data_IF_787925664378
#
_entry.id   IF_787925664378
#
_cell.length_a   1.000
_cell.length_b   1.000
_cell.length_c   1.000
_cell.angle_alpha   90.00
_cell.angle_beta   90.00
_cell.angle_gamma   90.00
#
_symmetry.space_group_name_H-M   'P 1'
#
loop_
_entity.id
_entity.type
_entity.pdbx_description
1 polymer ?
#
# COMPACT_ATOMS: atom_id res chain seq x y z
N UNK A 1 -14.79 34.12 12.77
CA UNK A 1 -15.46 32.92 12.59
C UNK A 1 -14.30 31.71 12.68
N UNK A 2 -14.33 31.08 13.60
CA UNK A 2 -13.65 30.31 13.85
C UNK A 2 -13.68 29.15 12.21
N UNK A 3 -12.94 28.73 11.56
CA UNK A 3 -13.00 27.81 10.50
C UNK A 3 -13.59 26.32 11.34
N UNK A 4 -14.46 26.37 10.94
CA UNK A 4 -15.16 24.50 11.20
C UNK A 4 -14.16 23.50 11.11
N UNK A 5 -13.99 22.65 11.72
CA UNK A 5 -12.96 21.46 11.54
C UNK A 5 -13.55 20.45 10.38
N UNK A 6 -13.27 20.04 9.37
CA UNK A 6 -13.89 19.34 8.32
C UNK A 6 -13.71 17.97 9.16
N UNK A 7 -14.56 17.37 9.19
CA UNK A 7 -14.87 15.73 9.78
C UNK A 7 -14.85 14.80 8.85
N UNK A 8 -14.18 14.03 8.26
CA UNK A 8 -14.15 12.89 6.81
C UNK A 8 -14.52 11.67 7.55
N UNK A 9 -15.56 10.86 7.21
CA UNK A 9 -15.44 9.42 6.83
C UNK A 9 -14.67 8.70 5.76
N UNK A 10 -14.13 8.25 5.96
CA UNK A 10 -13.16 6.94 5.52
C UNK A 10 -13.72 5.60 4.71
N UNK A 11 -13.57 4.64 3.72
CA UNK A 11 -13.95 3.47 3.51
C UNK A 11 -13.39 2.68 2.52
N UNK A 12 -12.88 1.26 3.05
CA UNK A 12 -11.61 0.73 2.19
C UNK A 12 -12.21 -0.82 1.92
N UNK A 13 -12.54 -0.80 1.01
CA UNK A 13 -12.74 -2.79 0.71
C UNK A 13 -11.53 -2.66 -0.62
N UNK A 14 -10.73 -1.86 -0.81
CA UNK A 14 -9.84 -2.33 -2.20
C UNK A 14 -9.47 -4.05 -2.57
N UNK A 15 -9.55 -4.97 -1.60
CA UNK A 15 -8.88 -6.34 -1.33
C UNK A 15 -9.53 -6.96 -0.53
N UNK A 16 -8.96 -7.13 0.84
CA UNK A 16 -9.26 -8.44 2.16
C UNK A 16 -9.97 -7.82 2.91
N UNK A 17 -9.46 -6.37 3.25
CA UNK A 17 -9.74 -5.52 4.80
C UNK A 17 -11.38 -4.82 4.48
N UNK A 18 -12.27 -4.94 5.54
CA UNK A 18 -13.01 -4.27 5.30
C UNK A 18 -12.81 -3.01 6.28
N UNK A 19 -12.89 -1.71 6.35
CA UNK A 19 -12.29 -0.98 6.88
C UNK A 19 -13.19 0.69 6.54
N UNK A 20 -13.36 1.33 8.15
CA UNK A 20 -14.09 2.38 8.05
C UNK A 20 -13.10 3.63 8.85
N UNK A 21 -13.10 4.60 8.92
CA UNK A 21 -12.82 5.27 10.13
C UNK A 21 -13.13 6.94 9.79
N UNK A 22 -12.91 7.74 10.76
CA UNK A 22 -13.49 9.00 11.18
C UNK A 22 -11.78 9.88 11.25
N UNK A 23 -12.04 10.88 10.68
CA UNK A 23 -10.27 11.75 10.97
C UNK A 23 -11.06 13.22 11.04
N UNK A 24 -10.53 13.98 11.67
CA UNK A 24 -10.73 15.51 11.78
C UNK A 24 -9.52 16.46 12.00
N UNK A 25 -9.18 17.49 11.43
CA UNK A 25 -8.30 18.38 11.31
C UNK A 25 -8.15 19.03 13.05
N UNK A 26 -7.01 19.26 13.45
CA UNK A 26 -7.11 20.33 14.30
C UNK A 26 -6.98 21.78 14.31
N UNK A 27 -6.67 22.30 15.43
CA UNK A 27 -6.46 24.17 15.54
C UNK A 27 -5.41 24.32 14.67
N UNK A 28 -4.13 23.31 14.89
CA UNK A 28 -2.75 23.37 14.38
C UNK A 28 -2.76 23.13 13.03
N UNK A 29 -3.46 22.29 12.35
CA UNK A 29 -3.65 21.75 10.89
C UNK A 29 -3.13 20.22 10.96
N UNK A 30 -2.59 19.41 12.50
CA UNK A 30 -2.82 18.07 12.30
C UNK A 30 -4.22 17.27 12.07
N UNK A 31 -3.70 15.99 12.02
CA UNK A 31 -4.79 15.46 11.60
C UNK A 31 -4.98 14.49 13.16
N UNK A 32 -6.15 14.42 13.64
CA UNK A 32 -6.58 13.32 14.59
C UNK A 32 -7.45 12.29 13.69
N UNK A 33 -7.15 10.69 14.21
CA UNK A 33 -7.63 9.96 14.26
C UNK A 33 -8.67 9.64 15.07
N UNK A 34 -9.78 9.84 14.60
CA UNK A 34 -11.26 9.89 15.82
C UNK A 34 -11.71 8.08 16.07
N UNK A 35 -11.29 7.36 14.97
CA UNK A 35 -11.75 6.14 15.05
C UNK A 35 -10.96 5.40 13.70
N UNK A 36 -10.89 4.29 14.39
CA UNK A 36 -9.90 3.13 12.64
C UNK A 36 -10.21 1.85 12.99
N UNK A 37 -11.45 1.68 12.42
CA UNK A 37 -11.86 -0.37 12.41
C UNK A 37 -11.30 -0.91 11.17
N UNK A 38 -10.72 -1.94 11.13
CA UNK A 38 -10.31 -2.80 10.63
C UNK A 38 -10.89 -4.18 10.70
N UNK A 39 -11.27 -4.57 9.67
CA UNK A 39 -12.12 -6.17 9.69
C UNK A 39 -11.28 -7.15 8.39
N UNK A 40 -9.67 -7.64 8.92
CA UNK A 40 -9.34 -8.66 8.55
C UNK A 40 -9.91 -9.47 7.35
N UNK A 41 -9.71 -10.38 6.80
CA UNK A 41 -10.32 -11.24 6.13
C UNK A 41 -8.72 -12.42 6.12
N UNK A 42 -7.89 -12.19 6.83
CA UNK A 42 -7.07 -12.82 6.65
C UNK A 42 -7.45 -15.01 6.89
N UNK A 43 -8.25 -14.85 8.05
CA UNK A 43 -8.46 -16.30 8.41
C UNK A 43 -9.88 -16.71 6.96
N UNK A 44 -10.59 -16.09 6.39
CA UNK A 44 -11.19 -16.50 5.39
C UNK A 44 -10.45 -16.88 4.11
N UNK A 45 -9.38 -16.39 3.99
CA UNK A 45 -8.24 -16.77 2.86
C UNK A 45 -7.26 -17.51 3.27
N UNK A 46 -6.61 -17.93 4.29
CA UNK A 46 -5.90 -18.52 4.44
C UNK A 46 -5.21 -20.09 4.34
N UNK A 47 -6.79 -21.01 4.08
CA UNK A 47 -7.38 -21.91 3.84
C UNK A 47 -7.07 -22.21 1.92
N UNK A 48 -7.30 -21.31 1.65
CA UNK A 48 -6.95 -21.12 -0.20
C UNK A 48 -5.27 -20.70 -0.29
N UNK A 49 -4.37 -20.14 0.56
CA UNK A 49 -2.83 -19.79 0.36
C UNK A 49 -3.10 -18.56 -0.18
N UNK A 50 -3.89 -17.25 -0.09
CA UNK A 50 -3.72 -16.19 -1.07
C UNK A 50 -5.68 -15.78 -1.39
N UNK A 51 -5.98 -14.41 -1.44
CA UNK A 51 -7.35 -13.80 -1.60
C UNK A 51 -8.30 -14.49 -2.77
N UNK A 52 -9.62 -14.78 -2.58
CA UNK A 52 -10.60 -15.56 -3.10
C UNK A 52 -11.53 -14.05 -3.62
N UNK A 53 -11.48 -13.41 -4.38
CA UNK A 53 -12.55 -12.14 -4.89
C UNK A 53 -13.58 -12.28 -4.56
N UNK A 54 -14.57 -13.02 -4.93
CA UNK A 54 -16.20 -13.82 -4.67
C UNK A 54 -16.32 -13.70 -3.11
N UNK A 55 -15.54 -14.52 -2.25
CA UNK A 55 -15.66 -14.73 -0.83
C UNK A 55 -15.54 -13.13 -0.14
N UNK A 56 -13.84 -12.61 -0.88
CA UNK A 56 -13.52 -11.05 -0.34
C UNK A 56 -14.91 -9.99 -0.28
N UNK A 57 -15.47 -10.45 -1.71
CA UNK A 57 -16.46 -8.82 -1.98
C UNK A 57 -17.76 -9.12 -0.78
N UNK A 58 -18.13 -10.63 -0.73
CA UNK A 58 -19.02 -11.58 0.60
C UNK A 58 -18.95 -10.80 1.63
N UNK A 59 -17.88 -10.72 2.48
CA UNK A 59 -17.24 -10.42 3.64
C UNK A 59 -17.58 -9.05 3.33
N UNK A 60 -17.02 -8.11 2.39
CA UNK A 60 -16.87 -6.55 2.50
C UNK A 60 -18.84 -6.76 2.70
N UNK A 61 -19.33 -7.00 1.93
CA UNK A 61 -21.11 -7.03 2.14
C UNK A 61 -21.42 -7.41 3.17
N UNK A 62 -20.93 -8.22 3.79
CA UNK A 62 -21.57 -8.48 5.21
C UNK A 62 -21.15 -7.54 6.40
N UNK A 63 -19.88 -6.85 6.03
CA UNK A 63 -19.60 -6.16 7.38
C UNK A 63 -19.20 -4.93 7.21
N UNK A 64 -19.76 -4.28 6.13
CA UNK A 64 -19.40 -2.71 5.87
C UNK A 64 -20.46 -1.74 6.67
N UNK A 65 -21.46 -2.42 6.81
CA UNK A 65 -22.70 -1.34 7.90
C UNK A 65 -21.66 -1.61 8.96
N UNK A 66 -22.01 -2.54 9.52
CA UNK A 66 -21.11 -2.85 11.40
C UNK A 66 -19.77 -2.09 11.34
N UNK A 67 -18.99 -2.57 10.42
CA UNK A 67 -17.44 -1.66 10.31
C UNK A 67 -17.57 -0.03 10.53
N UNK A 68 -18.68 -0.14 9.79
CA UNK A 68 -18.96 1.98 10.14
C UNK A 68 -19.54 2.31 10.96
N UNK A 69 -20.65 1.53 11.15
CA UNK A 69 -21.23 2.05 12.26
C UNK A 69 -20.73 1.53 13.87
N UNK A 70 -19.59 0.80 13.92
CA UNK A 70 -18.82 0.83 14.96
C UNK A 70 -17.42 2.34 14.83
N UNK A 71 -17.04 2.27 13.41
CA UNK A 71 -16.12 3.76 13.57
C UNK A 71 -16.80 4.87 13.99
N UNK A 72 -18.26 5.24 13.63
CA UNK A 72 -18.79 6.12 14.30
C UNK A 72 -19.11 6.28 15.86
N UNK A 73 -19.80 5.41 15.96
CA UNK A 73 -19.62 5.00 17.56
C UNK A 73 -18.44 5.21 18.54
N UNK A 74 -17.50 4.77 17.96
CA UNK A 74 -15.78 5.14 18.93
C UNK A 74 -15.58 6.41 18.56
N UNK A 75 -15.37 7.18 17.63
CA UNK A 75 -15.35 8.69 17.08
C UNK A 75 -15.86 9.27 18.17
N UNK A 76 -17.22 8.99 18.81
CA UNK A 76 -17.57 9.64 19.57
C UNK A 76 -18.70 10.90 18.93
N UNK A 77 -18.95 10.98 17.53
CA UNK A 77 -19.41 11.98 16.57
C UNK A 77 -20.84 12.08 16.40
N UNK A 78 -21.54 12.49 16.12
CA UNK A 78 -22.90 12.39 15.35
C UNK A 78 -22.57 12.19 14.04
N UNK A 79 -23.48 11.14 13.31
CA UNK A 79 -23.01 11.15 11.94
C UNK A 79 -23.28 12.40 11.12
N UNK A 80 -24.29 13.21 11.35
CA UNK A 80 -25.08 14.50 10.85
C UNK A 80 -23.53 15.48 10.59
N UNK A 81 -22.79 15.87 11.96
CA UNK A 81 -21.58 16.42 11.36
C UNK A 81 -20.37 15.88 10.64
N UNK A 82 -20.75 14.78 9.98
CA UNK A 82 -19.79 14.58 8.85
C UNK A 82 -19.53 15.30 7.80
N UNK A 83 -18.85 16.49 7.28
CA UNK A 83 -18.59 16.48 6.32
C UNK A 83 -18.37 16.78 4.67
N UNK A 84 -17.33 15.35 4.66
CA UNK A 84 -17.91 14.42 3.12
C UNK A 84 -17.50 12.96 3.91
N UNK A 85 -17.78 11.66 2.87
CA UNK A 85 -17.28 10.54 2.28
C UNK A 85 -16.54 10.75 1.57
N UNK A 86 -15.49 9.79 2.01
CA UNK A 86 -14.34 9.21 1.09
C UNK A 86 -14.56 7.96 0.82
N UNK A 87 -14.36 7.08 -0.47
CA UNK A 87 -14.27 5.82 -0.77
C UNK A 87 -13.46 5.90 -1.58
N UNK A 88 -12.87 4.30 -1.43
CA UNK A 88 -11.67 3.57 -2.52
C UNK A 88 -11.93 3.49 -3.85
N UNK A 89 -12.03 3.94 -4.92
CA UNK A 89 -12.56 4.00 -6.40
C UNK A 89 -11.58 2.60 -6.91
N UNK A 90 -10.32 2.85 -6.71
CA UNK A 90 -9.42 1.95 -7.13
C UNK A 90 -7.79 2.29 -6.79
N UNK A 91 -7.07 2.00 -7.53
CA UNK A 91 -6.67 0.45 -7.63
C UNK A 91 -7.50 -0.75 -6.93
N UNK A 92 -7.66 -1.87 -7.05
CA UNK A 92 -8.33 -2.93 -6.58
C UNK A 92 -9.07 -4.12 -7.01
N UNK A 93 -9.47 -5.03 -6.81
CA UNK A 93 -10.68 -5.83 -7.15
C UNK A 93 -11.72 -5.62 -7.28
N UNK A 94 -11.91 -5.33 -8.63
CA UNK A 94 -13.20 -4.67 -8.90
C UNK A 94 -14.76 -4.97 -8.05
N UNK A 95 -15.18 -6.09 -8.01
CA UNK A 95 -16.21 -6.74 -6.80
C UNK A 95 -15.95 -6.70 -5.47
N UNK A 96 -15.10 -6.11 -4.53
CA UNK A 96 -14.73 -5.22 -3.66
C UNK A 96 -14.75 -3.88 -3.60
N UNK A 97 -14.15 -3.52 -4.80
CA UNK A 97 -14.43 -1.95 -4.69
C UNK A 97 -15.82 -1.48 -4.92
N UNK A 98 -16.28 -2.30 -5.38
CA UNK A 98 -17.64 -2.13 -6.16
C UNK A 98 -18.81 -1.88 -4.50
N UNK A 99 -18.14 -2.76 -3.58
CA UNK A 99 -19.16 -2.82 -2.16
C UNK A 99 -18.92 -1.71 -1.39
N UNK A 100 -17.65 -0.97 -1.15
CA UNK A 100 -17.24 -0.16 -0.82
C UNK A 100 -17.08 1.23 -0.94
N UNK A 101 -17.34 1.29 -2.75
CA UNK A 101 -17.62 2.62 -3.35
C UNK A 101 -18.90 3.23 -3.34
N UNK A 102 -19.92 1.68 -3.81
CA UNK A 102 -21.40 2.10 -3.85
C UNK A 102 -21.90 2.44 -2.08
N UNK A 103 -21.30 1.28 -1.42
CA UNK A 103 -21.56 2.39 -0.14
C UNK A 103 -21.79 3.53 0.78
N UNK A 104 -20.26 4.14 0.43
CA UNK A 104 -20.02 5.77 0.56
C UNK A 104 -20.62 6.08 -0.31
N UNK A 105 -21.11 6.16 -1.33
CA UNK A 105 -21.53 6.92 -2.38
C UNK A 105 -22.98 7.06 -1.68
N UNK A 106 -23.92 6.04 -1.21
CA UNK A 106 -25.47 5.86 -0.66
C UNK A 106 -25.38 6.60 0.72
N UNK A 107 -23.90 6.91 1.43
CA UNK A 107 -24.00 7.55 2.50
C UNK A 107 -23.94 8.69 2.20
N UNK A 108 -22.75 9.44 1.66
CA UNK A 108 -23.11 10.50 0.82
C UNK A 108 -24.24 10.90 0.72
N UNK A 109 -24.82 10.47 -0.42
CA UNK A 109 -26.22 11.10 -0.57
C UNK A 109 -27.16 11.24 0.88
N UNK A 110 -27.43 9.99 1.35
CA UNK A 110 -28.33 9.93 2.49
C UNK A 110 -28.20 11.04 2.97
N UNK A 111 -26.78 11.37 3.43
CA UNK A 111 -26.31 12.86 4.15
C UNK A 111 -26.40 14.20 3.65
N UNK A 112 -26.55 13.81 2.20
CA UNK A 112 -26.22 15.11 1.30
C UNK A 112 -25.14 15.79 1.55
N UNK A 113 -23.99 15.03 1.54
CA UNK A 113 -22.72 15.54 2.19
C UNK A 113 -21.54 15.25 0.58
N UNK A 114 -20.53 16.23 0.50
CA UNK A 114 -20.25 15.59 -0.65
C UNK A 114 -19.55 14.74 -1.05
N UNK A 115 -19.25 13.50 -1.88
CA UNK A 115 -18.46 12.65 -1.99
C UNK A 115 -17.11 12.65 -2.83
N UNK A 116 -16.18 11.74 -2.20
CA UNK A 116 -14.53 12.10 -2.83
C UNK A 116 -14.52 10.30 -3.15
N UNK A 117 -13.84 10.66 -4.12
CA UNK A 117 -13.21 8.85 -4.86
C UNK A 117 -11.68 9.02 -4.54
N UNK A 118 -11.32 7.68 -3.89
CA UNK A 118 -10.29 7.92 -3.77
C UNK A 118 -8.97 6.78 -4.06
N UNK A 119 -8.06 7.45 -4.72
CA UNK A 119 -7.08 6.24 -5.42
C UNK A 119 -6.36 5.37 -4.27
N UNK A 120 -6.49 4.37 -3.87
CA UNK A 120 -5.84 3.94 -2.71
C UNK A 120 -4.89 3.92 -2.92
N UNK A 121 -3.59 3.88 -4.05
CA UNK A 121 -2.13 4.25 -3.45
C UNK A 121 -1.86 5.75 -3.12
N UNK A 122 -2.70 6.55 -3.38
CA UNK A 122 -2.74 7.68 -3.30
C UNK A 122 -3.38 7.89 -1.76
N UNK A 123 -4.42 7.15 -1.37
CA UNK A 123 -4.30 6.65 0.43
C UNK A 123 -2.70 6.53 0.96
N UNK A 124 -2.26 4.93 0.32
CA UNK A 124 -0.91 4.83 0.93
C UNK A 124 0.27 6.01 1.03
N UNK A 125 0.16 6.87 0.01
CA UNK A 125 1.21 8.18 -0.34
C UNK A 125 0.99 9.39 0.99
N UNK A 126 -0.37 9.20 1.28
CA UNK A 126 -0.67 10.39 1.88
C UNK A 126 -0.47 9.85 3.56
N UNK A 127 -0.48 8.59 3.77
CA UNK A 127 -1.30 8.24 5.24
C UNK A 127 -0.08 8.55 6.44
N UNK A 128 1.26 9.25 5.56
CA UNK A 128 2.13 9.74 6.78
C UNK A 128 1.79 10.78 6.91
N UNK A 129 0.87 11.87 6.37
CA UNK A 129 0.06 12.95 7.04
C UNK A 129 -0.48 12.99 8.38
N UNK A 130 -1.52 11.41 8.48
CA UNK A 130 -1.97 11.37 9.97
C UNK A 130 -1.12 11.46 10.91
N UNK A 131 -0.05 11.00 10.77
CA UNK A 131 0.92 11.61 11.89
C UNK A 131 2.25 12.64 11.98
N UNK A 132 2.10 13.47 11.13
CA UNK A 132 3.11 13.99 10.77
C UNK A 132 2.94 15.19 9.66
N UNK A 133 3.76 15.99 9.69
CA UNK A 133 3.47 17.05 8.83
C UNK A 133 3.94 17.18 7.53
N UNK A 134 4.05 16.10 6.89
CA UNK A 134 4.60 15.83 6.05
C UNK A 134 3.82 17.03 4.92
N UNK A 135 5.73 17.89 4.10
CA UNK A 135 5.37 18.59 2.68
C UNK A 135 5.91 18.00 1.64
N UNK A 136 5.55 18.81 0.69
CA UNK A 136 5.99 18.12 -0.47
C UNK A 136 7.32 19.35 -1.05
N UNK A 137 8.04 18.86 -1.84
CA UNK A 137 7.84 17.30 -2.74
C UNK A 137 8.60 16.36 -2.13
N UNK A 138 8.55 15.22 -1.84
CA UNK A 138 8.77 13.86 -1.75
C UNK A 138 8.85 12.83 -2.13
N UNK A 139 10.07 11.92 -2.10
CA UNK A 139 10.44 10.58 -2.59
C UNK A 139 9.55 9.78 -1.92
N UNK A 140 8.35 8.77 -2.66
CA UNK A 140 8.02 7.82 -2.24
C UNK A 140 8.64 6.70 -2.66
N UNK A 141 8.35 5.67 -1.53
CA UNK A 141 8.39 4.06 -1.98
C UNK A 141 7.60 3.31 -1.66
N UNK A 142 6.41 3.11 -2.57
CA UNK A 142 5.17 2.36 -2.51
C UNK A 142 5.79 0.93 -2.51
N UNK A 143 5.72 0.08 -1.51
CA UNK A 143 5.72 -1.27 -1.06
C UNK A 143 4.46 -2.05 -0.54
N UNK A 144 3.61 -2.66 -1.65
CA UNK A 144 2.84 -3.56 -0.66
C UNK A 144 2.53 -4.68 -1.48
N UNK A 145 1.59 -5.56 -0.80
CA UNK A 145 1.38 -6.87 -1.84
C UNK A 145 0.93 -6.91 -3.32
N UNK A 146 0.79 -6.07 -3.85
CA UNK A 146 0.34 -5.71 -5.19
C UNK A 146 1.10 -4.67 -5.76
N UNK A 147 1.52 -3.86 -5.18
CA UNK A 147 2.58 -2.77 -5.77
C UNK A 147 4.33 -2.49 -4.98
N UNK A 148 5.05 -2.09 -6.07
CA UNK A 148 6.38 -1.88 -5.88
C UNK A 148 6.93 -0.79 -6.77
N UNK A 149 6.66 0.74 -6.39
CA UNK A 149 7.27 1.40 -7.27
C UNK A 149 7.61 2.97 -6.15
N UNK A 150 8.26 3.57 -7.00
CA UNK A 150 9.57 4.80 -6.72
C UNK A 150 8.35 5.53 -7.66
N UNK A 151 7.96 6.87 -6.97
CA UNK A 151 7.01 8.17 -7.36
C UNK A 151 7.55 9.67 -6.85
N UNK A 152 8.24 10.31 -7.23
CA UNK A 152 8.28 11.50 -6.83
C UNK A 152 6.71 12.33 -6.82
N UNK A 153 6.54 12.93 -5.49
CA UNK A 153 5.18 13.47 -5.18
C UNK A 153 5.26 14.61 -5.21
N UNK A 154 4.88 15.74 -6.30
CA UNK A 154 5.09 17.04 -6.35
C UNK A 154 3.67 17.75 -5.52
N UNK A 155 2.82 16.71 -5.41
CA UNK A 155 1.47 17.69 -4.58
C UNK A 155 0.61 17.10 -4.63
N UNK A 156 -0.59 16.88 -3.87
CA UNK A 156 -1.94 16.16 -4.13
C UNK A 156 -2.09 16.37 -5.62
N UNK A 157 -2.44 14.82 -6.10
CA UNK A 157 -2.54 14.49 -7.74
C UNK A 157 -1.43 14.67 -8.54
N UNK A 158 -0.47 14.86 -8.43
CA UNK A 158 0.81 15.19 -9.08
C UNK A 158 1.90 14.20 -8.61
N UNK A 159 1.95 13.16 -9.27
CA UNK A 159 2.79 12.00 -9.18
C UNK A 159 3.69 11.65 -10.51
N UNK A 160 5.20 11.48 -10.28
CA UNK A 160 5.63 11.34 -11.75
C UNK A 160 6.40 9.85 -10.96
N UNK A 161 6.09 8.74 -11.96
CA UNK A 161 6.54 7.52 -11.77
C UNK A 161 8.59 7.35 -11.94
N UNK A 162 8.93 7.10 -10.76
CA UNK A 162 10.53 6.79 -11.40
C UNK A 162 10.73 5.59 -11.52
N UNK A 163 10.53 4.26 -11.15
CA UNK A 163 10.30 3.19 -11.66
C UNK A 163 9.43 2.36 -11.07
N UNK A 164 8.82 0.81 -11.37
CA UNK A 164 7.91 0.08 -11.00
C UNK A 164 8.81 -1.22 -11.34
N UNK A 165 8.29 -2.34 -10.25
CA UNK A 165 8.41 -3.64 -10.59
C UNK A 165 7.96 -4.17 -11.94
N UNK A 166 8.86 -5.11 -12.81
CA UNK A 166 8.42 -5.28 -14.11
C UNK A 166 7.69 -6.83 -13.98
N UNK A 167 7.73 -7.11 -12.80
CA UNK A 167 6.99 -8.27 -12.43
C UNK A 167 6.11 -8.53 -11.47
N UNK A 168 6.26 -9.26 -10.41
CA UNK A 168 5.70 -9.41 -9.08
C UNK A 168 6.00 -8.03 -7.86
N UNK A 169 5.11 -7.65 -7.42
CA UNK A 169 5.30 -6.85 -6.25
C UNK A 169 6.16 -7.38 -5.03
N UNK A 170 6.89 -7.04 -4.25
CA UNK A 170 7.62 -7.74 -3.43
C UNK A 170 6.82 -8.30 -2.06
N UNK A 171 5.59 -7.47 -1.94
CA UNK A 171 4.84 -8.49 -0.88
C UNK A 171 4.57 -9.60 -1.26
N UNK A 172 3.73 -9.84 -2.65
CA UNK A 172 3.92 -11.24 -3.64
C UNK A 172 4.57 -11.85 -3.50
N UNK A 173 6.18 -11.58 -3.50
CA UNK A 173 7.36 -12.33 -3.68
C UNK A 173 7.67 -12.49 -2.29
N UNK A 174 7.02 -11.94 -0.87
CA UNK A 174 7.20 -12.52 0.50
C UNK A 174 6.56 -13.64 0.34
N UNK A 175 4.78 -13.19 0.24
CA UNK A 175 3.63 -14.18 -0.06
C UNK A 175 4.32 -15.96 -0.64
N UNK A 176 4.36 -15.64 -2.03
CA UNK A 176 4.92 -16.63 -3.07
C UNK A 176 6.38 -17.46 -2.26
N UNK A 177 7.00 -17.05 -1.76
CA UNK A 177 8.21 -17.37 -0.72
C UNK A 177 8.27 -18.18 0.43
N UNK A 178 6.61 -17.57 1.20
CA UNK A 178 6.48 -18.20 2.64
C UNK A 178 5.48 -19.44 2.10
N UNK A 179 4.57 -19.57 1.11
CA UNK A 179 4.49 -20.82 0.19
C UNK A 179 5.07 -21.69 -0.04
N UNK A 180 6.09 -21.53 -0.68
CA UNK A 180 7.36 -22.25 -1.66
C UNK A 180 8.29 -23.14 -0.55
N UNK A 181 8.21 -22.82 0.86
CA UNK A 181 8.94 -23.18 2.48
C UNK A 181 7.75 -23.51 2.98
N UNK A 182 6.42 -23.97 2.38
CA UNK A 182 5.37 -24.34 3.72
C UNK A 182 5.42 -23.34 5.65
N UNK A 183 5.12 -21.85 4.97
CA UNK A 183 4.66 -20.95 5.80
C UNK A 183 3.55 -20.60 5.47
N UNK A 184 2.62 -20.11 6.45
CA UNK A 184 1.19 -20.38 6.24
C UNK A 184 1.42 -18.36 6.06
N UNK A 185 0.13 -18.16 5.43
CA UNK A 185 -0.29 -16.74 5.38
C UNK A 185 -0.90 -16.07 5.97
N UNK A 186 -0.44 -15.33 6.25
CA UNK A 186 -0.02 -13.68 5.72
C UNK A 186 1.77 -13.92 5.44
N UNK A 187 2.16 -14.33 4.33
CA UNK A 187 3.69 -14.73 3.97
C UNK A 187 4.78 -13.46 4.84
N UNK A 188 4.20 -12.36 4.56
CA UNK A 188 6.05 -11.20 4.92
C UNK A 188 5.82 -11.47 6.50
N UNK A 189 5.15 -11.17 7.11
CA UNK A 189 5.30 -11.23 8.74
C UNK A 189 5.96 -12.52 8.91
N UNK A 190 5.44 -13.32 8.52
CA UNK A 190 5.88 -14.71 8.99
C UNK A 190 7.41 -14.90 8.28
N UNK A 191 7.71 -14.41 7.29
CA UNK A 191 9.29 -14.36 6.61
C UNK A 191 10.13 -13.80 7.82
N UNK A 192 9.25 -12.41 7.92
CA UNK A 192 10.33 -11.59 8.81
C UNK A 192 10.60 -12.55 10.48
N UNK A 193 9.63 -13.21 10.88
CA UNK A 193 9.88 -13.95 12.19
C UNK A 193 10.81 -14.81 11.74
N UNK A 194 10.87 -15.96 10.83
CA UNK A 194 11.79 -16.93 10.71
C UNK A 194 12.70 -16.50 10.27
N UNK A 195 12.88 -15.54 9.42
CA UNK A 195 14.34 -15.09 9.22
C UNK A 195 15.44 -14.52 10.51
N UNK A 196 14.49 -14.23 11.38
CA UNK A 196 15.02 -14.25 12.91
C UNK A 196 16.37 -14.99 13.55
N UNK A 197 15.95 -16.39 13.15
CA UNK A 197 16.40 -17.84 13.44
C UNK A 197 17.34 -18.27 12.63
N UNK A 198 17.32 -17.79 11.31
CA UNK A 198 18.23 -18.55 10.01
C UNK A 198 19.66 -17.21 9.84
N UNK A 199 20.38 -18.35 9.13
CA UNK A 199 21.27 -17.35 8.62
C UNK A 199 21.04 -16.97 7.18
N UNK A 200 21.36 -15.38 7.39
CA UNK A 200 20.84 -15.05 6.12
C UNK A 200 22.33 -14.86 4.84
N UNK A 201 23.39 -15.40 5.12
CA UNK A 201 24.65 -16.18 3.93
C UNK A 201 24.46 -17.32 3.60
N UNK A 202 23.54 -18.30 4.21
CA UNK A 202 23.25 -19.31 3.63
C UNK A 202 22.85 -19.71 2.29
N UNK A 203 22.22 -19.11 1.59
CA UNK A 203 22.12 -19.27 0.17
C UNK A 203 22.32 -17.63 -0.66
N UNK A 204 22.58 -17.64 -1.46
CA UNK A 204 23.10 -16.81 -2.72
C UNK A 204 21.90 -16.76 -3.46
N UNK A 205 21.09 -16.11 -3.41
CA UNK A 205 19.68 -15.46 -4.13
C UNK A 205 20.21 -14.65 -5.17
N UNK A 206 19.78 -14.16 -6.33
CA UNK A 206 19.87 -13.47 -7.23
C UNK A 206 18.78 -12.56 -7.00
N UNK A 207 19.80 -11.25 -7.53
CA UNK A 207 19.04 -9.59 -7.49
C UNK A 207 18.85 -9.32 -9.28
N UNK A 208 17.53 -9.78 -9.43
CA UNK A 208 17.49 -9.75 -10.60
C UNK A 208 17.16 -7.90 -11.07
N UNK A 209 17.57 -7.64 -12.14
CA UNK A 209 18.42 -6.42 -12.75
C UNK A 209 18.50 -5.27 -11.61
N UNK A 210 19.62 -5.37 -11.06
CA UNK A 210 20.11 -4.93 -9.84
C UNK A 210 21.70 -4.35 -11.03
N UNK A 211 21.92 -4.68 -12.05
CA UNK A 211 23.17 -4.45 -12.28
C UNK A 211 22.10 -3.08 -13.48
N UNK A 212 20.73 -3.18 -14.33
CA UNK A 212 20.42 -2.38 -14.89
C UNK A 212 20.13 -1.33 -14.63
N UNK A 213 20.33 -0.02 -15.13
CA UNK A 213 20.08 1.05 -14.61
C UNK A 213 18.51 1.64 -14.46
N UNK A 214 18.37 2.51 -13.65
CA UNK A 214 17.11 3.50 -13.63
C UNK A 214 16.48 2.46 -11.93
N UNK A 215 15.48 3.03 -12.16
CA UNK A 215 14.16 2.72 -10.40
C UNK A 215 13.27 1.27 -10.84
N UNK A 216 13.89 0.70 -11.67
CA UNK A 216 12.59 -0.41 -12.20
C UNK A 216 13.18 -1.58 -10.80
N UNK A 217 11.77 -2.45 -10.58
CA UNK A 217 12.32 -3.62 -9.85
C UNK A 217 12.00 -4.93 -10.06
N UNK A 218 12.25 -6.28 -9.92
CA UNK A 218 12.17 -7.08 -10.50
C UNK A 218 12.21 -8.27 -9.18
N UNK A 219 11.31 -9.27 -8.96
CA UNK A 219 11.25 -10.23 -7.78
C UNK A 219 10.77 -11.70 -8.41
N UNK A 220 10.76 -12.06 -9.78
CA UNK A 220 10.12 -13.00 -10.08
C UNK A 220 11.37 -14.02 -10.29
N UNK A 221 12.90 -13.33 -10.50
CA UNK A 221 13.93 -14.16 -10.43
C UNK A 221 14.03 -15.00 -8.94
N UNK A 222 14.02 -14.22 -8.17
CA UNK A 222 14.16 -14.36 -6.74
C UNK A 222 13.23 -15.67 -6.46
N UNK A 223 12.13 -15.60 -6.64
CA UNK A 223 10.78 -16.62 -6.51
C UNK A 223 11.35 -18.24 -7.07
N UNK A 224 11.67 -17.88 -8.06
CA UNK A 224 12.47 -19.03 -9.33
C UNK A 224 12.97 -19.82 -8.12
N UNK A 225 14.44 -18.65 -7.62
CA UNK A 225 15.79 -19.79 -7.16
C UNK A 225 15.70 -20.05 -5.89
N UNK A 226 14.59 -19.63 -5.16
CA UNK A 226 13.70 -19.54 -3.86
C UNK A 226 12.79 -20.81 -4.12
N UNK A 227 12.53 -21.17 -4.97
CA UNK A 227 11.48 -22.84 -5.55
C UNK A 227 12.13 -23.75 -6.08
N UNK A 228 13.63 -23.70 -6.36
CA UNK A 228 14.82 -24.15 -6.71
C UNK A 228 15.51 -24.81 -5.72
N UNK A 229 15.70 -24.31 -4.24
CA UNK A 229 16.26 -24.69 -3.25
C UNK A 229 15.29 -25.48 -2.28
N UNK A 230 13.85 -24.84 -2.32
CA UNK A 230 13.08 -25.26 -1.55
C UNK A 230 12.67 -26.78 -1.38
N UNK A 231 12.65 -27.73 -2.97
CA UNK A 231 12.83 -28.56 -3.10
C UNK A 231 13.77 -29.59 -2.47
N UNK A 232 14.99 -29.04 -1.73
CA UNK A 232 16.28 -29.73 -0.94
C UNK A 232 16.49 -29.31 0.16
N UNK A 233 14.82 -28.95 1.10
CA UNK A 233 15.12 -28.53 2.48
C UNK A 233 14.10 -29.46 3.20
N UNK A 234 14.69 -29.85 4.17
CA UNK A 234 14.47 -31.27 4.92
C UNK A 234 13.78 -30.44 6.42
N UNK A 235 14.84 -29.43 6.80
CA UNK A 235 14.78 -29.31 8.45
C UNK A 235 14.05 -27.96 8.63
N UNK A 236 13.70 -27.71 9.83
CA UNK A 236 13.06 -26.03 9.96
C UNK A 236 14.23 -25.47 10.28
N UNK A 237 15.34 -26.02 10.40
CA UNK A 237 16.66 -24.93 10.62
C UNK A 237 16.94 -24.41 9.04
N UNK A 238 17.41 -25.20 7.53
CA UNK A 238 16.94 -24.87 6.26
C UNK A 238 15.77 -24.08 6.20
N UNK A 239 14.80 -24.07 6.53
CA UNK A 239 13.39 -23.09 6.11
C UNK A 239 13.86 -21.41 7.05
N UNK A 240 14.13 -21.65 8.20
CA UNK A 240 14.87 -20.34 8.52
C UNK A 240 16.21 -19.50 8.04
N UNK A 241 17.03 -20.53 7.40
CA UNK A 241 18.25 -19.77 6.66
C UNK A 241 18.00 -19.71 5.37
N UNK A 242 16.67 -19.94 4.61
CA UNK A 242 16.12 -19.45 3.64
C UNK A 242 15.28 -18.43 3.71
N UNK A 243 14.82 -18.35 4.93
CA UNK A 243 13.38 -17.36 4.97
C UNK A 243 14.71 -15.90 5.16
N UNK A 244 15.88 -15.86 5.99
CA UNK A 244 16.80 -15.27 6.40
C UNK A 244 17.74 -14.61 4.81
N UNK A 245 18.09 -15.60 4.50
CA UNK A 245 18.58 -15.66 2.97
C UNK A 245 17.84 -14.67 1.37
N UNK A 246 16.84 -15.36 1.96
CA UNK A 246 15.38 -14.29 1.40
C UNK A 246 15.59 -12.97 1.73
N UNK A 247 15.42 -12.75 2.54
CA UNK A 247 14.78 -11.39 3.35
C UNK A 247 16.21 -10.12 3.06
N UNK A 248 17.02 -10.64 3.12
CA UNK A 248 18.91 -10.31 2.95
C UNK A 248 18.47 -9.98 1.49
N UNK A 249 18.48 -10.84 0.95
CA UNK A 249 18.27 -10.06 -0.89
C UNK A 249 17.41 -9.63 -1.32
N UNK A 250 15.42 -9.11 -0.58
CA UNK A 250 15.21 -7.98 -0.68
C UNK A 250 15.28 -6.77 -0.05
N UNK A 251 16.38 -7.07 1.15
CA UNK A 251 16.93 -5.51 1.57
C UNK A 251 17.79 -4.90 1.07
N UNK A 252 19.10 -5.91 -0.16
CA UNK A 252 19.95 -5.19 -0.74
C UNK A 252 19.22 -4.84 -2.03
N UNK A 253 18.12 -5.62 -2.46
CA UNK A 253 17.46 -4.99 -3.65
C UNK A 253 16.95 -3.51 -3.46
N UNK A 254 16.29 -3.18 -2.18
CA UNK A 254 15.73 -2.39 -2.01
C UNK A 254 16.93 -1.26 -1.52
N UNK A 255 17.93 -1.65 -1.03
CA UNK A 255 19.01 -0.58 -0.77
C UNK A 255 19.67 0.12 -2.11
N UNK A 256 20.09 -0.46 -3.15
CA UNK A 256 20.35 0.23 -4.28
C UNK A 256 19.73 0.50 -5.02
N UNK A 257 18.41 -0.01 -4.92
CA UNK A 257 17.53 1.01 -6.04
C UNK A 257 16.96 2.13 -5.33
N UNK A 258 16.94 2.13 -4.27
CA UNK A 258 16.47 3.76 -3.58
C UNK A 258 17.67 4.51 -3.74
N UNK A 259 19.14 3.85 -3.60
CA UNK A 259 20.08 5.24 -3.82
C UNK A 259 19.86 5.26 -4.98
N UNK A 260 19.83 4.46 -6.06
CA UNK A 260 19.32 5.26 -7.24
C UNK A 260 18.11 6.20 -7.81
N UNK A 261 16.83 5.76 -6.99
CA UNK A 261 15.69 6.59 -6.60
C UNK A 261 16.50 8.06 -6.20
N UNK A 262 17.32 8.23 -5.47
CA UNK A 262 17.65 9.51 -4.61
C UNK A 262 17.91 10.57 -5.41
N UNK A 263 19.20 9.98 -6.46
CA UNK A 263 19.70 10.36 -7.33
C UNK A 263 18.51 10.76 -8.45
N UNK A 264 17.80 10.47 -8.87
CA UNK A 264 17.10 10.61 -9.67
C UNK A 264 15.92 11.74 -9.23
N UNK A 265 15.30 11.22 -8.33
CA UNK A 265 14.34 12.24 -7.91
C UNK A 265 15.11 13.72 -7.21
N UNK A 266 16.66 14.17 -6.74
CA UNK A 266 17.31 14.98 -6.91
C UNK A 266 17.38 15.84 -8.23
N UNK A 267 17.46 15.15 -8.77
CA UNK A 267 17.29 15.87 -10.63
C UNK A 267 16.31 16.98 -11.12
N UNK A 268 14.93 15.88 -9.93
CA UNK A 268 13.83 16.76 -10.34
C UNK A 268 13.63 17.56 -9.41
N UNK A 269 13.78 17.46 -8.57
CA UNK A 269 13.81 18.33 -6.77
C UNK A 269 14.78 18.58 -6.32
N UNK A 270 15.84 19.47 -6.92
CA UNK A 270 17.08 19.75 -6.36
C UNK A 270 17.05 20.28 -4.45
N UNK A 271 16.56 20.52 -4.09
CA UNK A 271 16.35 20.57 -2.61
C UNK A 271 15.62 19.57 -2.08
N UNK A 272 14.79 18.33 -2.71
CA UNK A 272 14.30 17.75 -2.02
C UNK A 272 15.09 16.26 -1.43
N UNK A 273 14.66 16.10 0.01
CA UNK A 273 15.38 15.36 0.64
C UNK A 273 14.65 14.42 1.86
N UNK A 274 12.97 14.76 1.06
CA UNK A 274 12.30 13.80 2.46
C UNK A 274 11.96 12.17 1.50
N UNK A 275 11.97 11.37 2.12
CA UNK A 275 11.56 9.89 1.43
C UNK A 275 10.81 9.25 2.39
N UNK A 276 9.32 9.02 1.56
CA UNK A 276 8.39 8.38 2.01
C UNK A 276 8.70 7.15 1.66
N UNK A 277 8.37 6.04 2.79
CA UNK A 277 8.07 4.65 2.86
C UNK A 277 6.60 3.90 3.30
N UNK A 278 6.25 3.62 2.29
CA UNK A 278 4.51 3.12 2.32
C UNK A 278 3.92 1.73 2.37
N UNK A 279 2.62 1.45 2.34
CA UNK A 279 1.94 0.36 2.08
C UNK A 279 2.61 -0.88 3.07
N UNK A 280 2.07 -2.40 3.33
CA UNK A 280 2.14 -3.23 4.04
C UNK A 280 3.73 -3.56 4.29
N UNK A 281 4.37 -3.79 3.23
CA UNK A 281 5.73 -4.39 3.79
C UNK A 281 6.67 -3.08 4.53
N UNK A 282 6.08 -2.03 4.29
CA UNK A 282 6.72 -0.78 5.05
C UNK A 282 7.01 -1.14 6.70
N UNK A 283 5.99 -1.83 7.12
CA UNK A 283 6.03 -2.47 8.61
C UNK A 283 7.43 -3.36 8.88
N UNK A 284 8.04 -4.26 8.04
CA UNK A 284 8.91 -5.19 8.34
C UNK A 284 10.29 -4.22 8.47
N UNK A 285 10.42 -4.85 9.82
CA UNK A 285 11.37 -3.83 10.58
C UNK A 285 12.97 -3.34 10.00
N UNK A 286 13.45 -4.81 9.25
CA UNK A 286 14.96 -4.83 9.05
C UNK A 286 14.85 -3.89 7.73
N UNK A 287 13.77 -4.13 6.71
CA UNK A 287 13.28 -3.27 5.58
C UNK A 287 13.54 -1.42 5.70
N UNK A 288 13.11 -1.49 7.27
CA UNK A 288 13.09 0.03 7.81
C UNK A 288 14.53 0.13 8.02
N UNK A 289 15.13 -0.72 8.79
CA UNK A 289 16.38 -0.41 9.13
C UNK A 289 17.52 0.43 8.09
N UNK A 290 17.22 -0.78 7.29
CA UNK A 290 18.36 -0.72 5.98
C UNK A 290 18.42 0.47 5.10
N UNK A 291 16.99 0.91 4.81
CA UNK A 291 16.43 2.04 3.99
C UNK A 291 16.68 3.11 5.37
N UNK A 292 16.56 3.33 6.65
CA UNK A 292 17.05 4.29 7.42
C UNK A 292 18.58 4.84 7.55
N UNK A 293 19.12 3.60 7.45
CA UNK A 293 20.93 3.49 7.36
C UNK A 293 21.44 4.32 5.90
N UNK A 294 20.64 4.35 4.65
CA UNK A 294 20.45 4.50 3.62
C UNK A 294 20.39 5.78 3.74
N UNK A 295 19.23 6.48 4.39
CA UNK A 295 18.72 7.69 4.18
C UNK A 295 20.00 8.75 5.09
N UNK A 296 20.65 7.82 5.97
CA UNK A 296 21.70 9.04 6.70
C UNK A 296 22.93 8.79 5.69
N UNK A 297 23.32 7.68 5.37
CA UNK A 297 24.25 8.09 4.44
C UNK A 297 24.15 9.27 3.04
N UNK A 298 22.99 9.21 2.71
CA UNK A 298 22.42 10.01 1.55
C UNK A 298 21.97 11.31 1.67
N UNK A 299 21.47 11.14 3.13
CA UNK A 299 21.49 13.09 3.82
C UNK A 299 19.83 12.98 3.28
N UNK A 300 18.73 12.42 3.36
CA UNK A 300 17.21 11.97 3.09
C UNK A 300 17.03 11.45 4.79
N UNK A 301 15.90 12.07 4.86
CA UNK A 301 14.74 12.27 6.06
C UNK A 301 13.70 11.12 5.85
N UNK A 302 14.04 10.18 7.03
CA UNK A 302 13.25 8.77 6.05
C UNK A 302 11.78 8.94 6.92
N UNK A 303 10.98 8.76 6.53
CA UNK A 303 9.39 8.99 6.96
C UNK A 303 8.44 7.40 6.75
N UNK A 304 8.13 6.85 8.19
CA UNK A 304 7.50 5.98 8.26
C UNK A 304 5.88 6.08 8.25
N UNK A 305 5.03 5.81 8.23
CA UNK A 305 3.88 5.29 8.78
C UNK A 305 4.27 4.57 10.18
N UNK A 306 3.25 4.97 11.35
CA UNK A 306 3.41 3.35 12.11
C UNK A 306 3.00 2.20 11.59
N UNK A 307 3.23 1.40 12.27
CA UNK A 307 3.27 0.06 11.61
C UNK A 307 1.84 -0.85 11.22
N UNK A 308 1.03 0.18 12.55
CA UNK A 308 -0.52 -0.20 12.59
C UNK A 308 -1.23 0.87 11.31
N UNK A 309 -0.53 1.51 10.60
CA UNK A 309 -1.08 2.55 9.61
C UNK A 309 -0.17 2.03 8.30
N UNK A 310 0.34 1.26 8.16
CA UNK A 310 1.41 0.71 6.83
C UNK A 310 0.29 -0.42 6.13
N UNK A 311 -0.46 -1.41 6.69
CA UNK A 311 -1.46 -1.64 5.93
C UNK A 311 -2.48 -0.88 5.62
N UNK A 312 -3.63 -1.75 4.84
CA UNK A 312 -5.05 -0.72 4.23
C UNK A 312 -5.75 -0.73 4.85
N UNK A 313 -6.16 0.38 5.59
CA UNK A 313 -6.97 0.99 6.33
C UNK A 313 -8.14 2.40 5.82
N UNK A 314 -8.93 2.39 6.54
CA UNK A 314 -9.37 4.02 6.05
C UNK A 314 -9.22 4.88 6.25
N UNK A 315 -8.54 4.98 7.48
CA UNK A 315 -7.90 6.38 7.84
C UNK A 315 -6.80 7.29 6.59
N UNK A 316 -6.32 6.29 5.91
CA UNK A 316 -5.59 6.41 4.91
C UNK A 316 -6.26 6.95 3.64
N UNK A 317 -7.45 6.74 3.07
CA UNK A 317 -8.22 7.17 2.63
C UNK A 317 -9.31 8.17 3.26
N UNK A 318 -9.43 8.38 4.08
CA UNK A 318 -10.44 9.96 4.32
C UNK A 318 -9.12 10.56 4.97
N UNK A 319 -8.25 10.66 5.07
CA UNK A 319 -6.18 11.69 4.70
C UNK A 319 -6.83 12.35 2.90
N UNK A 320 -6.83 11.26 2.30
CA UNK A 320 -6.90 11.59 0.91
C UNK A 320 -8.48 12.29 0.99
N UNK A 321 -9.43 12.14 1.21
CA UNK A 321 -10.75 12.79 1.55
C UNK A 321 -10.74 14.40 2.43
N UNK A 322 -10.08 14.00 3.11
CA UNK A 322 -9.33 15.11 3.81
C UNK A 322 -8.89 16.50 3.08
N UNK A 323 -7.98 16.10 2.14
CA UNK A 323 -6.92 16.92 1.51
C UNK A 323 -7.88 17.23 0.10
N UNK A 324 -8.17 16.49 -0.10
CA UNK A 324 -9.34 16.87 -1.45
C UNK A 324 -10.75 17.80 -1.10
N UNK A 325 -11.23 17.59 -0.08
CA UNK A 325 -12.17 18.45 0.39
C UNK A 325 -11.73 20.04 0.78
N UNK A 326 -10.39 20.45 0.98
CA UNK A 326 -9.73 21.68 1.42
C UNK A 326 -9.91 22.15 -0.18
N UNK A 327 -9.21 21.70 -1.12
CA UNK A 327 -9.72 22.00 -2.25
C UNK A 327 -10.72 21.90 -3.17
N UNK A 328 -12.01 21.82 -2.22
CA UNK A 328 -13.14 21.67 -3.22
C UNK A 328 -13.36 20.64 -4.15
N UNK A 329 -12.95 19.52 -3.93
CA UNK A 329 -12.51 18.76 -4.94
C UNK A 329 -13.27 17.38 -4.92
N UNK A 330 -14.90 17.59 -5.19
CA UNK A 330 -15.73 16.51 -5.05
C UNK A 330 -15.94 15.57 -6.47
N UNK A 331 -16.48 14.08 -6.48
CA UNK A 331 -16.95 13.39 -7.40
C UNK A 331 -18.23 12.87 -7.57
N UNK A 332 -18.74 13.10 -8.88
CA UNK A 332 -19.74 12.33 -8.87
C UNK A 332 -20.21 11.04 -8.23
N UNK A 333 -21.52 11.17 -8.48
CA UNK A 333 -22.15 9.67 -7.62
C UNK A 333 -22.16 8.75 -8.73
N UNK A 334 -22.02 8.86 -9.77
CA UNK A 334 -22.22 8.14 -10.95
C UNK A 334 -20.68 7.61 -11.61
N UNK A 335 -19.55 7.94 -10.60
CA UNK A 335 -18.41 7.36 -11.17
C UNK A 335 -18.21 5.36 -10.48
N UNK A 336 -17.65 5.33 -11.64
CA UNK A 336 -17.95 3.93 -11.36
C UNK A 336 -15.91 3.53 -11.05
N UNK A 337 -16.11 2.31 -10.36
CA UNK A 337 -14.64 1.52 -9.33
C UNK A 337 -13.73 1.55 -11.03
N UNK A 338 -12.43 1.58 -10.75
CA UNK A 338 -11.92 1.24 -11.49
C UNK A 338 -10.52 0.81 -11.02
N UNK A 339 -10.79 -0.92 -11.16
CA UNK A 339 -9.47 -1.98 -10.78
C UNK A 339 -8.30 -1.91 -11.31
N UNK A 340 -7.79 -0.40 -12.65
CA UNK A 340 -6.50 -0.13 -12.87
C UNK A 340 -6.44 0.98 -12.84
N UNK A 341 -5.85 1.98 -11.59
CA UNK A 341 -6.09 3.42 -11.64
C UNK A 341 -4.75 3.88 -11.06
N UNK A 342 -3.25 3.83 -12.01
CA UNK A 342 -2.28 4.30 -11.96
C UNK A 342 -2.37 6.05 -11.31
N UNK A 343 -1.41 6.29 -10.22
CA UNK A 343 -1.08 7.27 -9.41
C UNK A 343 -0.26 8.62 -10.76
N UNK A 344 0.50 7.81 -11.92
CA UNK A 344 0.99 8.30 -12.93
C UNK A 344 0.33 8.02 -14.13
N UNK A 345 -0.31 8.66 -14.59
CA UNK A 345 -1.62 8.53 -15.82
C UNK A 345 -0.65 8.52 -16.99
N UNK A 346 0.65 9.70 -17.24
CA UNK A 346 1.70 9.23 -18.37
C UNK A 346 2.36 8.25 -18.48
N UNK A 347 2.74 7.52 -17.51
CA UNK A 347 3.54 6.68 -17.34
C UNK A 347 3.61 5.31 -18.13
N UNK A 348 4.33 5.16 -18.63
CA UNK A 348 4.39 4.14 -20.18
C UNK A 348 3.77 2.33 -19.36
N UNK A 349 2.80 1.81 -19.56
CA UNK A 349 2.76 0.22 -18.99
C UNK A 349 3.87 -0.43 -19.23
N UNK A 350 4.58 -0.96 -18.07
CA UNK A 350 5.29 -1.48 -18.21
C UNK A 350 4.87 -3.24 -18.16
N UNK A 351 5.17 -4.22 -19.18
CA UNK A 351 4.44 -5.77 -19.75
C UNK A 351 5.39 -5.98 -18.25
N UNK A 352 4.79 -6.77 -17.35
CA UNK A 352 5.79 -8.13 -16.50
C UNK A 352 5.46 -9.21 -17.41
N UNK A 353 6.57 -10.38 -16.98
CA UNK A 353 6.81 -11.12 -17.56
C UNK A 353 5.54 -12.21 -17.44
N UNK A 354 4.27 -11.81 -16.77
CA UNK A 354 3.12 -12.76 -16.07
C UNK A 354 2.29 -12.05 -16.96
N UNK A 355 2.45 -10.62 -17.80
CA UNK A 355 0.92 -10.35 -18.71
C UNK A 355 0.88 -10.59 -20.23
N UNK A 356 2.04 -11.83 -20.91
CA UNK A 356 2.22 -11.76 -22.19
C UNK A 356 0.71 -12.59 -22.71
N UNK A 357 -0.43 -13.10 -21.84
CA UNK A 357 -0.86 -13.86 -22.24
C UNK A 357 -2.82 -13.18 -22.81
N UNK A 358 -2.90 -11.93 -22.38
CA UNK A 358 -4.21 -11.14 -22.77
C UNK A 358 -4.46 -9.93 -23.55
N UNK A 359 -3.21 -9.44 -24.21
CA UNK A 359 -2.98 -7.95 -25.04
C UNK A 359 -3.07 -9.15 -26.30
N UNK A 360 -2.75 -10.05 -26.63
CA UNK A 360 -2.87 -10.41 -28.27
C UNK A 360 -4.35 -10.66 -28.90
N UNK A 361 -5.57 -10.55 -27.97
CA UNK A 361 -6.98 -10.91 -28.51
C UNK A 361 -7.80 -10.07 -28.76
N UNK A 362 -7.51 -8.32 -28.71
CA UNK A 362 -7.78 -7.10 -29.08
C UNK A 362 -7.21 -6.39 -29.82
N UNK A 363 -6.22 -6.70 -30.83
CA UNK A 363 -6.08 -6.35 -32.24
C UNK A 363 -6.00 -7.12 -33.20
N UNK A 364 -7.60 -7.46 -33.50
CA UNK A 364 -7.39 -8.50 -35.02
C UNK A 364 -8.86 -8.23 -35.38
#
# INVERSE_FOLDING_TARGET
>A
LMKKKPIILGIETSCDETAASIIQENEDGCVKILSNIVSSQVDIHKEFGGIVPELAARSHAEKIDLISKKAITESGINIKNIDAVAATAGPGLIVCLSVGLNFGKAVAASLKKPFIAVNHLEGHALSPKLNSKLEYPYLLLLISGGHSQFLSVKNLGKYKRLGTTIDDAVGEAFDKTAKLIGIEFPGGPQIEEYAKHGDPNKYNLPQPIINRGGCNLSFAGLKTAVLKISKSIKTKKEKFDLAASFQKTVEEILYKKSKIAFKEFRKINKNGNKFVVAGGVAANKKIRKVLENLCKEEKFDPIFPPANLCGDNAAMIAMVGLEKYKIKQFDSLDLPASPRLPLDENAKFLKGAGVKLWMNSYNS
#
